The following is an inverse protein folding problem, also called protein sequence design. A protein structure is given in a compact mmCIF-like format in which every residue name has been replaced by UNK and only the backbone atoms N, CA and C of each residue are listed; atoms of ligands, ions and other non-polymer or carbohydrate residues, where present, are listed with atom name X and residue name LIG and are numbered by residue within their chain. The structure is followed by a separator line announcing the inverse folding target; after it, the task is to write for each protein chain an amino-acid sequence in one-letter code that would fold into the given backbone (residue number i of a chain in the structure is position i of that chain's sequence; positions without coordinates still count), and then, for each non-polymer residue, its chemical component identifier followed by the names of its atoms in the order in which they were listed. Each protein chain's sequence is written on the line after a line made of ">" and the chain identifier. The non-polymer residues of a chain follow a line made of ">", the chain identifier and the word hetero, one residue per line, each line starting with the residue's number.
data_IF_486745322754
#
_entry.id   IF_486745322754
#
_cell.length_a   1.000
_cell.length_b   1.000
_cell.length_c   1.000
_cell.angle_alpha   90.00
_cell.angle_beta   90.00
_cell.angle_gamma   90.00
#
_symmetry.space_group_name_H-M   'P 1'
#
loop_
_entity.id
_entity.type
_entity.pdbx_description
1 polymer ?
#
# COMPACT_ATOMS: atom_id res chain seq x y z
N UNK A 1 -35.22 -18.21 -34.07
CA UNK A 1 -33.46 -18.34 -34.45
C UNK A 1 -32.87 -17.92 -32.69
N UNK A 2 -32.14 -19.11 -32.24
CA UNK A 2 -31.74 -19.03 -31.40
C UNK A 2 -30.44 -18.52 -31.24
N UNK A 3 -29.99 -17.11 -30.68
CA UNK A 3 -28.62 -16.89 -30.72
C UNK A 3 -27.76 -16.69 -29.25
N UNK A 4 -26.71 -18.17 -29.50
CA UNK A 4 -25.83 -18.46 -28.54
C UNK A 4 -24.81 -17.52 -28.47
N UNK A 5 -24.36 -16.37 -27.32
CA UNK A 5 -23.20 -15.92 -27.06
C UNK A 5 -22.38 -16.85 -25.88
N UNK A 6 -21.37 -17.51 -26.75
CA UNK A 6 -20.17 -18.09 -26.14
C UNK A 6 -19.11 -16.86 -25.35
N UNK A 7 -18.85 -16.69 -24.44
CA UNK A 7 -17.53 -16.26 -23.76
C UNK A 7 -17.31 -16.25 -22.37
N UNK A 8 -15.94 -16.35 -22.76
CA UNK A 8 -15.15 -16.54 -21.04
C UNK A 8 -14.57 -15.30 -20.36
N UNK A 9 -15.52 -15.67 -19.27
CA UNK A 9 -15.07 -14.62 -18.61
C UNK A 9 -13.49 -14.84 -17.80
N UNK A 10 -12.81 -13.62 -18.22
CA UNK A 10 -11.14 -13.89 -17.57
C UNK A 10 -11.31 -12.91 -16.72
N UNK A 11 -10.39 -13.12 -15.67
CA UNK A 11 -10.66 -11.84 -14.29
C UNK A 11 -9.37 -10.94 -15.35
N UNK A 12 -9.90 -9.70 -15.55
CA UNK A 12 -9.09 -8.82 -15.55
C UNK A 12 -7.77 -8.24 -14.93
N UNK A 13 -6.54 -8.43 -15.18
CA UNK A 13 -5.59 -8.44 -14.27
C UNK A 13 -4.83 -7.19 -14.91
N UNK A 14 -3.60 -6.76 -14.09
CA UNK A 14 -2.15 -6.34 -14.31
C UNK A 14 -1.45 -6.93 -13.27
N UNK A 15 0.25 -6.85 -13.93
CA UNK A 15 1.09 -7.45 -13.17
C UNK A 15 1.84 -6.01 -12.30
N UNK A 16 2.04 -6.15 -11.08
CA UNK A 16 3.20 -4.93 -10.73
C UNK A 16 4.41 -5.27 -11.16
N UNK A 17 5.03 -4.47 -11.55
CA UNK A 17 6.36 -4.10 -11.70
C UNK A 17 7.45 -4.07 -10.96
N UNK A 18 8.55 -5.10 -11.03
CA UNK A 18 9.25 -5.20 -10.26
C UNK A 18 9.52 -6.60 -9.40
N UNK A 19 10.16 -6.20 -7.89
CA UNK A 19 10.06 -7.10 -7.01
C UNK A 19 8.95 -7.12 -6.50
N UNK A 20 7.74 -8.68 -6.01
CA UNK A 20 7.00 -8.26 -5.44
C UNK A 20 7.09 -7.98 -4.23
N UNK A 21 8.21 -7.57 -3.54
CA UNK A 21 8.21 -7.01 -2.02
C UNK A 21 8.88 -5.53 -2.74
N UNK A 22 8.36 -4.49 -1.90
CA UNK A 22 8.66 -2.58 -2.43
C UNK A 22 8.89 -2.58 -0.89
N UNK A 23 10.44 -2.33 -0.63
CA UNK A 23 11.06 -2.23 0.89
C UNK A 23 10.95 -0.43 0.82
N UNK A 24 10.67 0.00 1.60
CA UNK A 24 10.32 1.73 1.89
C UNK A 24 11.41 2.12 2.54
N UNK A 25 12.71 2.36 2.56
CA UNK A 25 13.52 2.79 3.53
C UNK A 25 13.26 3.90 3.88
N UNK A 26 12.52 4.27 5.27
CA UNK A 26 11.71 5.23 5.65
C UNK A 26 13.46 5.90 6.37
N UNK A 27 14.71 5.83 6.39
CA UNK A 27 15.81 6.29 6.84
C UNK A 27 15.74 6.28 8.02
N UNK A 28 17.12 6.49 8.75
CA UNK A 28 17.28 7.02 10.35
C UNK A 28 16.75 8.49 10.25
N UNK A 29 15.84 8.09 11.43
CA UNK A 29 15.16 10.09 12.26
C UNK A 29 15.58 9.98 13.46
N UNK A 30 16.01 11.11 13.79
CA UNK A 30 16.26 11.51 14.94
C UNK A 30 15.08 11.58 16.08
N UNK A 31 14.97 10.98 16.86
CA UNK A 31 13.85 11.03 18.42
C UNK A 31 13.19 12.13 18.54
N UNK A 32 14.29 13.41 18.59
CA UNK A 32 14.19 14.50 18.46
C UNK A 32 12.46 15.15 18.30
N UNK A 33 12.68 14.49 16.78
CA UNK A 33 11.44 14.56 15.67
C UNK A 33 10.10 14.38 16.15
N UNK A 34 10.01 13.12 17.47
CA UNK A 34 8.97 12.46 17.73
C UNK A 34 8.39 13.03 19.30
N UNK A 35 9.19 14.70 19.58
CA UNK A 35 9.14 14.69 21.24
C UNK A 35 7.58 15.19 21.47
N UNK A 36 6.86 15.24 20.88
CA UNK A 36 5.51 15.74 21.22
C UNK A 36 4.36 14.68 20.33
N UNK A 37 3.12 14.28 21.06
CA UNK A 37 2.04 13.32 20.51
C UNK A 37 1.53 13.88 19.36
N UNK A 38 1.44 13.04 18.39
CA UNK A 38 1.26 13.54 16.60
C UNK A 38 2.11 14.06 16.19
N UNK A 39 3.26 14.06 16.48
CA UNK A 39 4.41 14.18 15.63
C UNK A 39 4.64 13.58 14.30
N UNK A 40 5.06 14.01 13.53
CA UNK A 40 5.47 12.80 11.99
C UNK A 40 6.95 13.82 11.71
N UNK A 41 7.36 12.30 10.76
CA UNK A 41 8.62 12.75 10.14
C UNK A 41 7.90 13.46 8.41
N UNK A 42 9.10 13.36 7.61
CA UNK A 42 8.93 14.13 6.26
C UNK A 42 7.99 12.56 5.38
N UNK A 43 7.51 12.75 4.55
CA UNK A 43 6.86 11.57 4.18
C UNK A 43 7.92 11.16 2.69
N UNK A 44 7.68 9.56 2.60
CA UNK A 44 9.07 8.95 1.54
C UNK A 44 8.14 8.51 0.59
N UNK A 45 7.86 9.02 -0.55
CA UNK A 45 7.09 8.61 -1.82
C UNK A 45 7.47 7.54 -2.57
N UNK A 46 6.71 6.62 -2.67
CA UNK A 46 7.43 5.17 -3.26
C UNK A 46 6.12 5.22 -4.75
N UNK A 47 6.37 4.06 -5.78
CA UNK A 47 5.60 4.29 -6.62
C UNK A 47 5.39 3.09 -6.98
N UNK A 48 3.96 2.19 -7.05
CA UNK A 48 3.67 0.91 -7.53
C UNK A 48 3.30 0.82 -9.45
N UNK A 49 3.98 0.13 -9.64
CA UNK A 49 4.11 0.67 -11.09
C UNK A 49 3.09 -0.57 -11.38
N UNK A 50 1.85 -0.77 -12.46
CA UNK A 50 1.12 -1.84 -13.16
C UNK A 50 1.74 -1.92 -14.47
N UNK A 51 1.53 -2.79 -15.10
CA UNK A 51 2.35 -3.37 -16.55
C UNK A 51 1.12 -4.52 -17.04
N UNK A 52 1.50 -4.35 -18.27
CA UNK A 52 0.83 -5.56 -18.87
C UNK A 52 -0.75 -5.95 -18.40
N UNK A 53 -1.75 -4.40 -18.12
CA UNK A 53 -2.96 -4.93 -17.72
C UNK A 53 -4.12 -5.24 -18.58
N UNK A 54 -4.53 -6.48 -18.76
CA UNK A 54 -5.77 -7.21 -19.76
C UNK A 54 -6.50 -6.17 -20.64
N UNK A 55 -7.08 -6.44 -21.55
CA UNK A 55 -7.75 -5.25 -22.32
C UNK A 55 -9.23 -4.98 -21.56
N UNK A 56 -9.36 -3.93 -21.24
CA UNK A 56 -10.61 -3.71 -20.57
C UNK A 56 -10.28 -3.65 -18.70
N UNK A 57 -9.27 -3.30 -18.60
CA UNK A 57 -8.63 -2.85 -17.20
C UNK A 57 -8.90 -1.23 -17.25
N UNK A 58 -9.76 -0.25 -17.17
CA UNK A 58 -10.17 1.11 -16.84
C UNK A 58 -9.61 1.97 -15.52
N UNK A 59 -10.09 0.83 -14.70
CA UNK A 59 -9.86 1.52 -13.02
C UNK A 59 -8.79 0.33 -12.21
N UNK A 60 -8.61 0.73 -11.45
CA UNK A 60 -7.79 -0.18 -10.18
C UNK A 60 -7.98 0.10 -8.79
N UNK A 61 -8.06 -0.81 -8.05
CA UNK A 61 -8.31 -0.03 -6.50
C UNK A 61 -7.24 -1.42 -6.10
N UNK A 62 -6.36 0.10 -5.05
CA UNK A 62 -5.60 -0.80 -4.48
C UNK A 62 -6.13 -0.81 -2.90
N UNK A 63 -5.61 -1.94 -2.19
CA UNK A 63 -5.74 -1.83 -0.74
C UNK A 63 -4.76 -2.51 -0.13
N UNK A 64 -3.77 -1.39 0.73
CA UNK A 64 -3.35 -1.50 1.67
C UNK A 64 -3.31 -2.50 2.83
N UNK A 65 -2.67 -3.70 3.70
CA UNK A 65 -3.26 -4.40 4.93
C UNK A 65 -1.95 -4.67 5.18
N UNK A 66 -2.13 -4.78 6.55
CA UNK A 66 -1.58 -4.98 7.49
C UNK A 66 -1.69 -4.54 9.23
N UNK A 67 -0.29 -5.53 9.95
CA UNK A 67 -1.18 -5.17 11.67
C UNK A 67 -1.14 -3.69 11.81
N UNK A 68 -2.75 -3.41 12.23
CA UNK A 68 -2.72 -1.72 12.79
C UNK A 68 -2.50 -1.75 13.73
N UNK A 69 -2.17 0.16 14.26
CA UNK A 69 -1.78 0.17 15.64
C UNK A 69 -2.85 0.21 16.92
N UNK A 70 -2.96 -0.25 17.71
CA UNK A 70 -4.05 -0.04 19.15
C UNK A 70 -4.16 1.55 18.63
N UNK A 71 -3.65 2.76 19.10
CA UNK A 71 -3.64 3.66 18.93
C UNK A 71 -4.62 4.16 18.32
N UNK A 72 -4.82 3.66 16.98
CA UNK A 72 -5.31 4.45 15.51
C UNK A 72 -5.29 3.02 14.55
N UNK A 73 -6.47 2.22 14.87
CA UNK A 73 -6.72 1.46 14.25
C UNK A 73 -7.24 1.57 12.66
N UNK A 74 -7.35 2.66 12.39
CA UNK A 74 -8.13 2.98 10.84
C UNK A 74 -6.83 3.42 9.91
N UNK A 75 -6.24 4.55 10.31
CA UNK A 75 -5.11 5.22 9.76
C UNK A 75 -3.75 4.51 10.16
N UNK A 76 -3.09 3.81 11.06
CA UNK A 76 -1.92 3.64 11.64
C UNK A 76 -1.59 2.03 11.76
N UNK A 77 -0.25 1.33 11.57
CA UNK A 77 0.34 0.43 11.42
C UNK A 77 1.02 0.07 12.38
N UNK A 78 0.89 -0.87 13.05
CA UNK A 78 2.07 -1.10 13.82
C UNK A 78 3.09 -0.92 13.47
N UNK A 79 4.69 -0.50 14.05
CA UNK A 79 6.28 -0.78 13.67
C UNK A 79 6.60 -1.63 14.25
N UNK A 80 6.82 -2.77 13.57
CA UNK A 80 7.32 -4.30 13.55
C UNK A 80 8.97 -4.46 14.49
N UNK A 81 9.35 -2.99 14.20
CA UNK A 81 10.54 -2.93 14.81
C UNK A 81 10.81 -3.07 16.57
N UNK A 82 12.39 -2.65 17.07
CA UNK A 82 12.71 -2.67 17.81
C UNK A 82 11.77 -0.97 18.79
N UNK A 83 11.54 0.26 17.95
CA UNK A 83 11.58 0.94 18.37
C UNK A 83 10.06 0.86 18.29
N UNK A 84 9.66 1.31 20.15
CA UNK A 84 8.28 1.22 20.97
C UNK A 84 8.08 2.84 20.77
N UNK A 85 6.62 2.68 20.65
CA UNK A 85 5.44 4.19 20.43
C UNK A 85 5.87 4.74 19.29
N UNK A 86 6.28 4.35 17.98
CA UNK A 86 6.27 4.47 16.79
C UNK A 86 5.18 3.63 15.62
N UNK A 87 4.84 4.95 14.76
CA UNK A 87 3.11 4.17 13.77
C UNK A 87 3.98 4.53 12.62
N UNK A 88 3.35 3.91 11.77
CA UNK A 88 3.52 3.88 10.00
C UNK A 88 2.27 4.43 10.00
N UNK A 89 2.24 5.25 8.53
CA UNK A 89 1.15 6.02 8.46
C UNK A 89 1.14 5.57 6.21
N UNK A 90 0.73 5.38 5.80
CA UNK A 90 0.32 5.33 3.83
C UNK A 90 -0.60 6.38 3.80
N UNK A 91 -0.34 7.29 2.84
CA UNK A 91 -1.71 7.92 2.46
C UNK A 91 -1.52 7.61 0.39
N UNK A 92 -3.00 7.35 0.60
CA UNK A 92 -2.80 7.41 -1.54
C UNK A 92 -2.55 8.66 -1.93
#
# INVERSE_FOLDING_TARGET
>A
MTLQFSGNIKAATCNVSGSKNINIDLKQMPESLFNKVNSSSVWNDFNIKLIDCSPGVNQVKLTFSGTPDNADVNNLYKNEGTAKKYCRSITK
#
